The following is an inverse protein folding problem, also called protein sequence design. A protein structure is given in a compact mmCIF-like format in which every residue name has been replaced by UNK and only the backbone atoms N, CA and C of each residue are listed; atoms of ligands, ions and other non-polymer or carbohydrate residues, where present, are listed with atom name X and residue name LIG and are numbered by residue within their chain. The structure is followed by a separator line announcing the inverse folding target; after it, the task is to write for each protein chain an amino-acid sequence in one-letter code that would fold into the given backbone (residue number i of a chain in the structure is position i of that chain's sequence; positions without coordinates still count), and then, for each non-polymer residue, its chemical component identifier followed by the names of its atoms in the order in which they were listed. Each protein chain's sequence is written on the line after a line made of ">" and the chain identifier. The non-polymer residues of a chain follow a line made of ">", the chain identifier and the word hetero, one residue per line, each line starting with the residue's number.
data_IF_410209293325
#
_entry.id   IF_410209293325
#
_cell.length_a   1.000
_cell.length_b   1.000
_cell.length_c   1.000
_cell.angle_alpha   90.00
_cell.angle_beta   90.00
_cell.angle_gamma   90.00
#
_symmetry.space_group_name_H-M   'P 1'
#
loop_
_entity.id
_entity.type
_entity.pdbx_description
1 polymer ?
#
# COMPACT_ATOMS: atom_id res chain seq x y z
N UNK A 1 30.22 15.33 3.43
CA UNK A 1 29.56 14.13 3.89
C UNK A 1 27.73 15.16 3.48
N UNK A 2 27.80 16.26 3.96
CA UNK A 2 26.35 16.54 4.04
C UNK A 2 25.27 16.16 2.67
N UNK A 3 26.28 16.32 1.09
CA UNK A 3 25.57 15.82 -0.08
C UNK A 3 25.68 14.15 -0.56
N UNK A 4 25.73 13.80 -0.11
CA UNK A 4 26.13 11.85 -0.30
C UNK A 4 24.88 11.75 0.66
N UNK A 5 24.50 12.60 2.48
CA UNK A 5 23.33 12.00 2.97
C UNK A 5 22.26 12.48 2.46
N UNK A 6 22.38 13.85 1.84
CA UNK A 6 21.36 14.49 1.26
C UNK A 6 20.33 13.54 0.42
N UNK A 7 21.38 13.29 -0.75
CA UNK A 7 20.73 11.97 -1.82
C UNK A 7 20.49 11.36 -1.04
N UNK A 8 21.11 10.43 -0.64
CA UNK A 8 20.28 8.60 0.10
C UNK A 8 19.21 9.12 0.91
N UNK A 9 18.89 10.10 1.53
CA UNK A 9 17.74 10.20 1.96
C UNK A 9 16.75 11.01 1.64
N UNK A 10 17.14 11.26 0.16
CA UNK A 10 16.01 11.95 -1.05
C UNK A 10 15.30 10.63 -1.77
N UNK A 11 15.07 9.97 -0.92
CA UNK A 11 13.78 8.47 -1.69
C UNK A 11 12.53 8.93 -2.71
N UNK A 12 12.16 10.42 -2.94
CA UNK A 12 11.66 10.41 -3.71
C UNK A 12 11.55 11.52 -4.77
N UNK A 13 13.46 11.75 -4.61
CA UNK A 13 14.33 12.60 -5.59
C UNK A 13 13.15 14.40 -5.94
N UNK A 14 12.71 14.71 -4.41
CA UNK A 14 12.66 15.85 -4.71
C UNK A 14 13.50 16.83 -4.34
N UNK A 15 12.63 18.03 -5.35
CA UNK A 15 13.41 19.26 -5.89
C UNK A 15 14.26 19.01 -7.28
N UNK A 16 14.03 17.35 -7.85
CA UNK A 16 14.90 17.23 -9.05
C UNK A 16 13.77 16.87 -10.51
N UNK A 17 14.68 16.85 -11.61
CA UNK A 17 14.21 16.31 -12.83
C UNK A 17 13.00 14.98 -12.30
N UNK A 18 13.84 14.61 -11.22
CA UNK A 18 12.92 12.55 -11.50
C UNK A 18 12.16 12.84 -10.33
N UNK A 19 11.94 13.88 -9.53
CA UNK A 19 10.29 14.06 -8.67
C UNK A 19 9.17 13.65 -9.22
N UNK A 20 8.91 12.72 -8.51
CA UNK A 20 7.11 11.95 -9.08
C UNK A 20 6.09 12.66 -9.18
N UNK A 21 5.52 13.00 -10.12
CA UNK A 21 4.24 13.84 -9.96
C UNK A 21 3.29 13.99 -9.16
N UNK A 22 3.18 12.72 -7.98
CA UNK A 22 2.06 12.58 -7.02
C UNK A 22 3.12 13.72 -6.03
N UNK A 23 3.99 13.26 -5.74
CA UNK A 23 4.44 14.29 -4.82
C UNK A 23 4.47 16.25 -4.98
N UNK A 24 4.73 16.59 -6.08
CA UNK A 24 4.01 17.87 -6.59
C UNK A 24 2.91 18.45 -6.24
N UNK A 25 1.73 17.41 -6.54
CA UNK A 25 0.39 17.20 -6.17
C UNK A 25 -0.07 17.40 -4.42
N UNK A 26 0.88 16.98 -4.11
CA UNK A 26 0.49 16.37 -2.34
C UNK A 26 1.74 17.65 -1.65
N UNK A 27 2.34 18.69 -2.35
CA UNK A 27 3.36 19.68 -1.71
C UNK A 27 2.56 20.65 -1.10
N UNK A 28 2.45 20.83 -0.19
CA UNK A 28 1.39 22.21 1.14
C UNK A 28 3.11 23.33 0.45
N UNK A 29 2.03 24.38 0.13
CA UNK A 29 2.69 26.05 -0.53
C UNK A 29 1.83 26.92 0.57
N UNK A 30 2.46 27.58 1.73
CA UNK A 30 3.98 27.85 1.86
C UNK A 30 3.73 26.19 2.85
N UNK A 31 5.16 25.91 2.72
CA UNK A 31 5.55 24.43 3.66
C UNK A 31 5.71 25.01 5.12
N UNK A 32 5.24 23.65 6.22
CA UNK A 32 4.94 23.83 7.34
C UNK A 32 6.27 24.60 8.00
N UNK A 33 6.21 24.94 9.26
CA UNK A 33 6.81 25.53 9.98
C UNK A 33 7.60 24.28 10.53
N UNK A 34 9.08 24.38 10.66
CA UNK A 34 9.84 23.61 11.65
C UNK A 34 9.16 22.79 13.01
N UNK A 35 8.65 23.40 13.85
CA UNK A 35 8.08 23.47 15.09
C UNK A 35 6.86 22.46 14.68
N UNK A 36 6.15 22.89 13.31
CA UNK A 36 4.33 22.33 13.50
C UNK A 36 5.05 20.90 12.60
N UNK A 37 5.57 21.00 11.52
CA UNK A 37 6.40 19.80 11.05
C UNK A 37 6.65 18.65 11.91
N UNK A 38 7.49 18.96 13.10
CA UNK A 38 8.37 17.14 14.26
C UNK A 38 7.20 17.91 15.03
N UNK A 39 6.05 18.61 15.52
CA UNK A 39 4.67 18.06 16.48
C UNK A 39 4.08 16.79 15.85
N UNK A 40 3.25 17.01 14.02
CA UNK A 40 2.84 16.26 13.00
C UNK A 40 3.51 14.75 12.88
N UNK A 41 4.58 14.96 12.91
CA UNK A 41 5.58 14.12 12.61
C UNK A 41 5.80 12.99 13.83
N UNK A 42 5.31 13.85 14.47
CA UNK A 42 5.61 12.76 16.22
C UNK A 42 4.24 12.09 16.24
N UNK A 43 2.88 12.93 16.32
CA UNK A 43 1.94 12.73 16.58
C UNK A 43 1.48 11.17 15.93
N UNK A 44 2.36 11.41 14.25
CA UNK A 44 2.09 10.35 13.05
C UNK A 44 2.90 9.08 13.55
N UNK A 45 3.77 9.30 14.03
CA UNK A 45 4.84 8.04 14.66
C UNK A 45 4.43 7.56 15.70
N UNK A 46 3.29 8.23 16.64
CA UNK A 46 2.64 7.56 18.08
C UNK A 46 1.62 6.75 17.61
N UNK A 47 0.74 7.78 16.57
CA UNK A 47 -0.78 6.79 15.78
C UNK A 47 -0.03 5.49 15.24
N UNK A 48 0.75 5.73 14.35
CA UNK A 48 0.86 4.14 13.65
C UNK A 48 1.41 3.26 14.70
N UNK A 49 2.02 3.55 15.61
CA UNK A 49 2.77 3.06 16.41
C UNK A 49 1.71 1.85 17.52
N UNK A 50 0.58 3.01 17.74
CA UNK A 50 -0.15 2.21 18.71
C UNK A 50 -1.29 1.29 17.68
N UNK A 51 -1.60 2.15 16.61
CA UNK A 51 -2.06 1.36 15.54
C UNK A 51 -1.86 -0.33 15.24
N UNK A 52 -0.45 -0.11 15.19
CA UNK A 52 0.03 -1.75 15.11
C UNK A 52 0.03 -2.56 16.33
N UNK A 53 0.04 -1.80 17.75
CA UNK A 53 0.16 -2.67 18.78
C UNK A 53 -1.04 -2.86 19.51
N UNK A 54 -2.34 -2.22 18.68
CA UNK A 54 -3.82 -2.62 19.12
C UNK A 54 -3.73 -3.35 18.33
N UNK A 55 -3.38 -3.60 16.82
CA UNK A 55 -3.89 -4.96 15.75
C UNK A 55 -2.91 -6.09 16.30
N UNK A 56 -1.46 -5.93 16.93
CA UNK A 56 -1.17 -6.64 17.93
C UNK A 56 -1.95 -7.59 18.88
N UNK A 57 -2.78 -6.70 20.32
CA UNK A 57 -3.04 -7.23 20.96
C UNK A 57 -4.35 -7.60 20.35
N UNK A 58 -5.05 -7.13 19.58
CA UNK A 58 -6.00 -7.67 19.30
C UNK A 58 -6.52 -8.98 18.21
N UNK A 59 -5.09 -9.69 17.70
CA UNK A 59 -4.33 -10.34 17.03
C UNK A 59 -5.35 -11.63 18.22
N UNK A 60 -6.05 -12.67 17.45
CA UNK A 60 -6.99 -14.21 18.15
C UNK A 60 -6.59 -15.25 17.41
N UNK A 61 -5.67 -16.28 17.79
CA UNK A 61 -4.91 -17.29 17.24
C UNK A 61 -6.12 -18.37 17.01
N UNK A 62 -6.99 -18.45 17.53
CA UNK A 62 -8.88 -18.97 17.12
C UNK A 62 -9.21 -18.15 15.66
N UNK A 63 -9.65 -17.53 16.07
CA UNK A 63 -9.98 -16.68 14.72
C UNK A 63 -9.08 -16.18 13.63
N UNK A 64 -7.77 -16.45 13.40
CA UNK A 64 -6.74 -16.66 12.70
C UNK A 64 -6.86 -18.28 12.11
N UNK A 65 -6.77 -19.24 12.80
CA UNK A 65 -6.55 -20.55 12.44
C UNK A 65 -8.28 -20.56 12.04
N UNK A 66 -9.49 -20.28 11.97
CA UNK A 66 -10.79 -20.49 11.83
C UNK A 66 -10.64 -19.58 10.12
N UNK A 67 -10.51 -18.98 9.82
CA UNK A 67 -10.80 -17.16 9.48
C UNK A 67 -9.39 -17.37 7.99
N UNK A 68 -8.53 -17.55 8.31
CA UNK A 68 -7.23 -17.19 7.34
C UNK A 68 -6.48 -18.35 6.90
N UNK A 69 -7.18 -19.31 6.42
CA UNK A 69 -6.38 -20.64 6.37
C UNK A 69 -5.78 -20.45 4.71
N UNK A 70 -5.15 -21.45 3.98
CA UNK A 70 -4.51 -21.60 2.95
C UNK A 70 -5.81 -22.07 2.06
N UNK A 71 -6.68 -22.66 2.67
CA UNK A 71 -7.42 -23.37 1.96
C UNK A 71 -8.72 -22.42 1.61
N UNK A 72 -9.25 -21.51 2.07
CA UNK A 72 -9.66 -20.53 1.98
C UNK A 72 -9.21 -19.67 1.44
N UNK A 73 -8.47 -19.34 0.74
CA UNK A 73 -7.30 -18.49 -0.22
C UNK A 73 -8.68 -18.22 -1.50
N UNK A 74 -9.08 -19.15 -2.42
CA UNK A 74 -10.02 -19.13 -3.19
C UNK A 74 -11.57 -18.66 -2.97
N UNK A 75 -11.47 -17.16 -3.56
CA UNK A 75 -12.91 -17.17 -3.19
C UNK A 75 -13.75 -17.90 -4.23
N UNK A 76 -13.66 -17.45 -5.27
CA UNK A 76 -14.77 -17.64 -6.56
C UNK A 76 -15.10 -19.01 -6.98
N UNK A 77 -13.75 -20.38 -6.70
CA UNK A 77 -13.66 -21.29 -6.35
C UNK A 77 -14.39 -22.17 -5.44
N UNK A 78 -14.98 -21.29 -4.23
CA UNK A 78 -15.97 -21.88 -3.50
C UNK A 78 -16.90 -21.01 -3.17
N UNK A 79 -17.74 -20.35 -4.17
CA UNK A 79 -18.51 -19.67 -3.50
C UNK A 79 -19.77 -20.08 -2.95
N UNK A 80 -20.35 -21.50 -3.25
CA UNK A 80 -21.13 -22.56 -2.35
C UNK A 80 -21.13 -22.32 -1.27
N UNK A 81 -19.87 -22.69 -0.50
CA UNK A 81 -19.26 -23.05 1.13
C UNK A 81 -18.79 -21.58 1.46
N UNK A 82 -18.85 -20.48 1.13
CA UNK A 82 -18.34 -18.71 1.49
C UNK A 82 -19.59 -18.62 2.13
N UNK A 83 -19.42 -18.07 3.40
CA UNK A 83 -20.30 -17.70 4.28
C UNK A 83 -20.31 -16.43 4.24
N UNK A 84 -21.46 -15.08 4.97
CA UNK A 84 -21.17 -13.86 4.76
C UNK A 84 -19.76 -13.33 6.00
N UNK A 85 -20.07 -14.71 7.10
CA UNK A 85 -19.28 -14.17 8.02
C UNK A 85 -17.86 -13.94 7.20
N UNK A 86 -17.43 -15.40 6.68
CA UNK A 86 -16.23 -15.20 5.65
C UNK A 86 -16.08 -14.09 5.05
N UNK A 87 -16.70 -13.51 4.53
CA UNK A 87 -16.50 -12.48 3.61
C UNK A 87 -15.95 -11.14 4.94
N UNK A 88 -16.93 -10.88 5.69
CA UNK A 88 -16.55 -10.01 6.90
C UNK A 88 -15.34 -10.28 6.64
N UNK A 89 -15.01 -11.56 7.76
CA UNK A 89 -13.44 -11.66 7.93
C UNK A 89 -12.35 -11.18 6.83
N UNK A 90 -12.42 -11.53 5.74
CA UNK A 90 -11.78 -11.13 4.18
C UNK A 90 -11.80 -9.92 4.77
N UNK A 91 -13.14 -8.89 4.70
CA UNK A 91 -13.07 -7.81 4.56
C UNK A 91 -11.83 -7.18 5.04
N UNK A 92 -11.91 -7.26 6.48
CA UNK A 92 -11.25 -6.89 7.68
C UNK A 92 -9.84 -7.24 7.90
N UNK A 93 -9.93 -8.60 7.49
CA UNK A 93 -7.67 -8.85 7.10
C UNK A 93 -7.72 -8.11 6.17
N UNK A 94 -8.17 -7.69 4.81
CA UNK A 94 -7.69 -6.37 3.89
C UNK A 94 -7.37 -5.38 4.49
N UNK A 95 -8.28 -4.75 5.02
CA UNK A 95 -8.05 -3.49 6.14
C UNK A 95 -7.35 -3.66 6.78
N UNK A 96 -7.11 -4.24 7.70
CA UNK A 96 -6.18 -4.46 8.42
C UNK A 96 -4.56 -4.47 8.07
N UNK A 97 -4.54 -5.62 6.97
CA UNK A 97 -3.26 -5.35 6.18
C UNK A 97 -3.21 -4.34 5.73
N UNK A 98 -3.68 -3.59 4.73
CA UNK A 98 -3.69 -2.10 4.48
C UNK A 98 -3.11 -1.12 5.40
N UNK A 99 -3.97 -1.48 6.66
CA UNK A 99 -3.09 -0.95 7.75
C UNK A 99 -2.08 -0.73 8.48
N UNK A 100 -1.74 -1.61 8.36
CA UNK A 100 -0.97 -2.36 9.06
C UNK A 100 0.31 -2.38 8.42
N UNK A 101 0.53 -2.29 6.25
CA UNK A 101 1.60 -1.83 6.43
C UNK A 101 1.62 -0.07 5.98
N UNK A 102 0.42 0.55 6.16
CA UNK A 102 0.67 1.80 5.75
C UNK A 102 0.91 2.53 7.36
N UNK A 103 0.69 1.69 8.23
CA UNK A 103 1.48 2.04 9.56
C UNK A 103 2.55 1.71 9.97
N UNK A 104 3.52 0.61 9.19
CA UNK A 104 5.06 0.25 9.05
C UNK A 104 5.45 1.56 8.39
N UNK A 105 5.25 1.34 7.14
CA UNK A 105 5.99 2.46 6.03
C UNK A 105 6.07 4.10 6.64
N UNK A 106 4.62 4.31 7.10
CA UNK A 106 4.40 5.97 7.15
C UNK A 106 5.27 5.76 8.56
N UNK A 107 5.04 5.09 9.52
CA UNK A 107 5.84 5.57 10.42
C UNK A 107 7.09 5.74 10.63
N UNK A 108 8.01 4.39 9.64
CA UNK A 108 9.08 4.53 9.40
C UNK A 108 10.08 5.88 8.72
N UNK A 109 9.45 6.02 7.85
CA UNK A 109 9.50 7.37 6.94
C UNK A 109 9.22 8.95 7.96
N UNK A 110 8.49 8.65 8.77
CA UNK A 110 8.17 9.80 9.67
C UNK A 110 9.64 9.62 10.90
N UNK A 111 9.95 8.40 11.43
CA UNK A 111 10.95 8.54 12.42
C UNK A 111 11.93 8.96 11.32
N UNK A 112 12.86 8.66 10.39
CA UNK A 112 13.58 9.47 9.60
C UNK A 112 13.65 10.82 9.83
N UNK A 113 12.25 11.01 9.13
CA UNK A 113 11.75 12.40 8.62
C UNK A 113 12.33 13.56 10.19
N UNK A 114 11.94 13.20 11.09
CA UNK A 114 11.56 13.73 12.61
C UNK A 114 13.10 13.92 12.68
N UNK A 115 14.12 12.72 12.79
CA UNK A 115 15.26 12.96 13.02
C UNK A 115 16.07 13.81 12.08
N UNK A 116 15.61 14.14 11.03
CA UNK A 116 16.55 14.57 9.89
C UNK A 116 16.40 16.37 9.95
N UNK A 117 15.03 16.17 10.01
CA UNK A 117 14.60 18.14 10.93
C UNK A 117 14.95 18.14 11.97
N UNK A 118 14.84 17.47 13.00
CA UNK A 118 15.27 17.66 14.48
C UNK A 118 16.71 18.04 14.27
N UNK A 119 17.32 16.94 13.53
CA UNK A 119 19.19 16.95 13.52
C UNK A 119 19.35 18.64 12.29
N UNK A 120 18.29 19.12 12.00
CA UNK A 120 18.64 20.32 10.62
C UNK A 120 19.26 20.22 9.62
N UNK A 121 19.56 18.68 9.29
CA UNK A 121 20.14 17.99 7.77
C UNK A 121 18.93 18.76 6.77
N UNK A 122 18.11 18.46 7.03
CA UNK A 122 17.09 18.45 6.29
C UNK A 122 15.66 19.57 6.50
N UNK A 123 15.11 20.28 5.22
CA UNK A 123 14.07 21.20 5.47
C UNK A 123 12.55 20.17 6.16
N UNK A 124 11.23 20.52 6.34
CA UNK A 124 10.29 20.47 6.03
C UNK A 124 9.72 20.28 4.61
N UNK A 125 9.86 21.03 3.73
CA UNK A 125 9.56 20.46 2.47
C UNK A 125 10.09 19.31 1.75
N UNK A 126 11.09 18.81 2.27
CA UNK A 126 12.42 17.57 1.42
C UNK A 126 11.15 16.51 1.97
N UNK A 127 10.71 16.44 3.18
CA UNK A 127 9.61 15.57 3.34
C UNK A 127 8.25 15.06 2.73
N UNK A 128 8.11 15.55 1.99
CA UNK A 128 6.61 15.18 1.11
C UNK A 128 5.79 14.43 1.97
N UNK A 129 4.17 14.16 2.29
CA UNK A 129 3.34 13.01 2.65
C UNK A 129 3.49 12.02 1.86
N UNK A 130 4.17 11.00 2.62
CA UNK A 130 4.32 9.25 2.61
C UNK A 130 3.14 9.19 1.28
N UNK A 131 1.97 9.11 1.94
CA UNK A 131 0.65 8.15 1.13
C UNK A 131 -0.12 9.62 0.55
N UNK A 132 -0.97 9.67 -0.40
CA UNK A 132 -1.73 10.57 -0.63
C UNK A 132 -2.63 10.68 0.32
N UNK A 133 -3.88 11.51 -0.10
CA UNK A 133 -5.17 11.21 1.09
C UNK A 133 -5.55 10.19 0.75
N UNK A 134 -6.39 9.88 1.88
CA UNK A 134 -7.68 8.71 1.88
C UNK A 134 -8.22 8.49 1.48
N UNK A 135 -9.45 10.00 0.50
CA UNK A 135 -9.81 10.19 0.18
C UNK A 135 -10.11 10.19 -1.40
N UNK A 136 -8.71 9.95 -2.03
CA UNK A 136 -8.42 9.66 -3.46
C UNK A 136 -8.18 7.98 -3.56
N UNK A 137 -9.28 7.78 -2.72
CA UNK A 137 -9.23 5.68 -2.88
C UNK A 137 -10.69 5.16 -3.11
N UNK A 138 -10.89 5.49 -4.42
CA UNK A 138 -11.63 5.35 -5.45
C UNK A 138 -11.76 4.95 -6.59
N UNK A 139 -10.31 4.40 -6.86
CA UNK A 139 -10.23 3.21 -7.96
C UNK A 139 -9.04 2.84 -7.90
N UNK A 140 -8.92 1.57 -8.30
CA UNK A 140 -7.48 0.30 -7.93
C UNK A 140 -6.23 1.88 -8.24
N UNK A 141 -6.39 2.14 -9.87
CA UNK A 141 -5.48 3.28 -10.40
C UNK A 141 -5.31 4.14 -9.38
N UNK A 142 -6.02 4.65 -8.43
CA UNK A 142 -5.74 5.86 -7.63
C UNK A 142 -4.99 5.11 -6.16
N UNK A 143 -5.36 4.22 -5.75
CA UNK A 143 -5.07 3.10 -4.66
C UNK A 143 -3.33 3.03 -4.98
N UNK A 144 -3.07 2.53 -6.15
CA UNK A 144 -1.58 2.14 -6.58
C UNK A 144 -1.07 3.27 -6.57
N UNK A 145 -1.50 4.48 -7.42
CA UNK A 145 -0.92 5.44 -8.54
C UNK A 145 -0.72 6.77 -7.49
N UNK A 146 -1.33 6.70 -6.41
CA UNK A 146 -1.18 8.32 -5.64
C UNK A 146 -0.96 7.99 -4.52
N UNK A 147 -2.39 6.82 -3.85
CA UNK A 147 -2.02 6.26 -1.85
C UNK A 147 -1.30 6.25 -2.23
N UNK A 148 -0.86 4.38 -2.19
CA UNK A 148 -0.13 3.78 -1.59
C UNK A 148 1.89 3.71 -2.35
N UNK A 149 2.59 3.49 -1.74
CA UNK A 149 3.97 3.66 -1.28
C UNK A 149 4.54 4.38 -2.55
N UNK A 150 4.53 5.61 -2.52
CA UNK A 150 4.82 6.70 -3.50
C UNK A 150 6.24 6.90 -3.36
N UNK A 151 7.06 5.99 -2.48
CA UNK A 151 8.84 6.37 -2.83
C UNK A 151 9.24 4.63 -3.43
N UNK A 152 8.51 4.03 -3.85
CA UNK A 152 8.99 3.18 -4.65
C UNK A 152 8.63 3.38 -6.48
N UNK A 153 7.73 4.47 -6.75
CA UNK A 153 6.74 4.49 -7.82
C UNK A 153 8.25 5.09 -8.88
N UNK A 154 8.55 5.76 -8.54
CA UNK A 154 10.08 5.94 -9.49
C UNK A 154 11.29 4.88 -9.91
N UNK A 155 11.06 4.48 -9.28
CA UNK A 155 12.39 2.90 -8.99
C UNK A 155 11.91 1.87 -9.40
N UNK A 156 9.65 1.55 -9.78
CA UNK A 156 9.39 0.89 -10.55
C UNK A 156 9.32 1.13 -11.82
N UNK A 157 8.83 2.55 -12.02
CA UNK A 157 8.56 3.30 -13.30
C UNK A 157 10.02 3.23 -14.40
N UNK A 158 11.16 2.95 -13.72
CA UNK A 158 12.64 3.28 -14.27
C UNK A 158 12.86 1.93 -14.87
N UNK A 159 12.58 1.15 -14.13
CA UNK A 159 12.69 -0.35 -14.34
C UNK A 159 11.57 -0.98 -15.28
N UNK A 160 10.50 -0.60 -15.35
CA UNK A 160 9.40 -0.67 -16.44
C UNK A 160 9.96 -0.14 -17.60
N UNK A 161 10.63 0.89 -17.51
CA UNK A 161 10.68 1.78 -19.34
C UNK A 161 11.51 1.00 -19.63
N UNK A 162 12.64 0.63 -18.90
CA UNK A 162 14.21 -0.34 -19.01
C UNK A 162 13.75 -1.47 -19.89
N UNK A 163 12.90 -2.49 -19.65
CA UNK A 163 12.67 -3.58 -19.64
C UNK A 163 12.15 -3.13 -20.96
N UNK A 164 10.52 -2.61 -21.26
CA UNK A 164 9.74 -2.23 -22.11
C UNK A 164 10.60 -1.62 -23.55
N UNK A 165 11.41 -0.40 -23.20
CA UNK A 165 11.98 0.10 -24.40
C UNK A 165 12.98 -0.15 -24.84
N UNK A 166 14.24 -0.70 -23.69
CA UNK A 166 15.82 -1.06 -24.25
C UNK A 166 15.62 -2.57 -23.90
N UNK A 167 15.21 -3.74 -23.31
CA UNK A 167 15.08 -4.81 -23.66
C UNK A 167 14.33 -5.54 -24.52
N UNK A 168 12.92 -5.29 -24.99
CA UNK A 168 11.59 -5.77 -25.51
C UNK A 168 11.55 -5.02 -26.97
N UNK A 169 12.42 -3.69 -26.89
CA UNK A 169 12.20 -2.80 -27.74
C UNK A 169 10.59 -2.32 -28.64
N UNK A 170 9.83 -2.32 -27.51
CA UNK A 170 8.32 -2.56 -27.79
C UNK A 170 8.04 -0.88 -28.12
N UNK A 171 6.88 -0.39 -28.59
CA UNK A 171 6.34 0.81 -28.71
C UNK A 171 6.40 1.60 -27.37
N UNK A 172 7.00 2.97 -26.95
CA UNK A 172 6.73 3.39 -25.67
C UNK A 172 5.46 4.26 -25.66
N UNK A 173 4.33 4.61 -26.64
CA UNK A 173 3.16 5.10 -26.39
C UNK A 173 1.65 4.01 -26.92
N UNK A 174 0.75 4.69 -26.85
CA UNK A 174 -0.30 3.46 -26.95
C UNK A 174 -1.38 3.46 -25.95
N UNK A 175 -2.04 2.67 -25.81
CA UNK A 175 -3.18 1.93 -25.30
C UNK A 175 -2.31 0.46 -24.35
N UNK A 176 -1.61 -0.01 -25.58
CA UNK A 176 -1.09 -1.45 -25.71
C UNK A 176 0.15 -1.16 -24.57
N UNK A 177 1.00 -0.91 -24.94
CA UNK A 177 2.27 0.20 -24.13
C UNK A 177 2.09 0.52 -22.77
N UNK A 178 0.68 0.76 -22.84
CA UNK A 178 0.60 1.55 -21.06
C UNK A 178 -0.04 0.07 -20.34
N UNK A 179 -1.10 -0.39 -20.65
CA UNK A 179 -1.04 -1.80 -19.93
C UNK A 179 -0.18 -2.59 -20.17
N UNK A 180 1.11 -3.06 -20.91
CA UNK A 180 2.10 -3.92 -20.36
C UNK A 180 2.75 -2.86 -19.46
N UNK A 181 2.87 -1.67 -19.67
CA UNK A 181 3.80 -0.92 -18.67
C UNK A 181 3.60 -1.63 -16.71
N UNK A 182 1.77 -1.68 -17.02
CA UNK A 182 1.45 -1.71 -16.14
C UNK A 182 1.38 -3.27 -15.08
N UNK A 183 1.51 -4.09 -16.14
CA UNK A 183 1.71 -5.59 -16.07
C UNK A 183 3.33 -5.52 -15.45
N UNK A 184 4.61 -5.08 -16.01
CA UNK A 184 5.96 -5.49 -15.96
C UNK A 184 6.07 -4.34 -14.58
N UNK A 185 5.24 -3.18 -14.00
CA UNK A 185 5.53 -3.26 -12.66
C UNK A 185 4.77 -3.75 -11.42
N UNK A 186 3.85 -4.22 -11.57
CA UNK A 186 3.03 -4.92 -10.76
C UNK A 186 4.07 -6.80 -10.70
N UNK A 187 4.35 -7.41 -11.75
CA UNK A 187 5.35 -8.30 -11.61
C UNK A 187 6.64 -8.16 -11.00
N UNK A 188 7.14 -6.96 -11.40
CA UNK A 188 8.35 -6.92 -10.25
C UNK A 188 8.59 -6.14 -8.92
N UNK A 189 6.92 -5.89 -8.71
CA UNK A 189 6.63 -5.70 -7.44
C UNK A 189 6.49 -6.83 -6.29
N UNK A 190 5.71 -7.65 -7.59
CA UNK A 190 5.49 -9.08 -6.93
C UNK A 190 6.57 -9.40 -6.60
N UNK A 191 7.54 -9.90 -7.46
CA UNK A 191 8.58 -10.28 -7.38
C UNK A 191 9.72 -9.76 -6.16
N UNK A 192 9.48 -8.57 -6.35
CA UNK A 192 10.62 -8.04 -4.88
C UNK A 192 9.67 -8.11 -3.83
N UNK A 193 8.30 -8.35 -3.38
CA UNK A 193 7.91 -9.09 -2.52
C UNK A 193 7.88 -10.44 -2.12
N UNK A 194 7.79 -11.69 -3.25
CA UNK A 194 8.41 -12.96 -2.76
C UNK A 194 10.03 -12.78 -2.37
N UNK A 195 11.22 -12.29 -2.94
CA UNK A 195 12.41 -12.28 -1.96
C UNK A 195 12.52 -11.69 -1.31
N UNK A 196 11.48 -10.52 -0.59
CA UNK A 196 11.26 -10.44 0.75
C UNK A 196 10.58 -11.55 1.48
N UNK A 197 9.84 -12.19 1.34
CA UNK A 197 9.38 -13.12 2.15
C UNK A 197 10.07 -14.59 2.04
N UNK A 198 10.81 -14.74 1.11
CA UNK A 198 11.81 -15.79 0.97
C UNK A 198 13.11 -15.35 2.59
N UNK A 199 13.10 -14.36 1.85
CA UNK A 199 14.51 -13.79 3.06
C UNK A 199 14.22 -13.78 4.31
N UNK A 200 12.89 -13.80 4.45
CA UNK A 200 11.41 -13.82 6.45
C UNK A 200 11.72 -15.37 6.58
N UNK A 201 11.77 -16.21 5.35
CA UNK A 201 11.77 -18.09 5.94
C UNK A 201 10.57 -18.34 5.40
N UNK A 202 9.59 -17.80 4.60
CA UNK A 202 8.32 -18.30 3.27
C UNK A 202 8.91 -18.59 2.43
N UNK A 203 8.62 -20.01 2.32
CA UNK A 203 8.70 -20.61 0.83
C UNK A 203 8.23 -19.76 -0.44
N UNK A 204 8.79 -19.45 -1.11
CA UNK A 204 8.17 -18.77 -2.83
C UNK A 204 7.16 -19.19 -3.17
N UNK A 205 6.77 -20.92 -3.02
CA UNK A 205 5.24 -21.28 -3.57
C UNK A 205 4.27 -20.85 -3.10
N UNK A 206 4.23 -20.52 -1.48
CA UNK A 206 3.71 -20.29 -0.76
C UNK A 206 3.34 -19.08 0.03
N UNK A 207 4.29 -17.93 -0.65
CA UNK A 207 4.60 -16.49 -0.70
C UNK A 207 2.86 -15.87 -0.78
N UNK A 208 2.58 -16.15 -2.31
CA UNK A 208 1.32 -15.78 -2.59
C UNK A 208 1.44 -14.43 -3.46
N UNK A 209 2.72 -13.48 -2.98
CA UNK A 209 2.68 -12.08 -3.49
C UNK A 209 2.50 -12.01 -4.65
N UNK A 210 3.11 -12.96 -5.71
CA UNK A 210 2.83 -12.97 -7.48
C UNK A 210 1.33 -12.96 -7.78
N UNK A 211 0.71 -13.66 -7.02
CA UNK A 211 -1.05 -14.12 -7.65
C UNK A 211 -1.25 -12.85 -7.05
N UNK A 212 -1.15 -12.18 -5.81
CA UNK A 212 -1.79 -10.71 -5.77
C UNK A 212 -1.19 -9.88 -6.53
N UNK A 213 -0.40 -9.81 -6.91
CA UNK A 213 0.09 -8.73 -7.90
C UNK A 213 -0.33 -8.55 -9.19
N UNK A 214 -0.02 -9.81 -9.74
CA UNK A 214 -0.41 -10.53 -10.96
C UNK A 214 -1.79 -9.80 -11.51
N UNK A 215 -3.06 -10.17 -10.64
CA UNK A 215 -4.05 -9.71 -10.84
C UNK A 215 -4.43 -8.32 -10.81
N UNK A 216 -3.80 -7.32 -9.89
CA UNK A 216 -3.97 -6.00 -9.83
C UNK A 216 -4.29 -5.39 -11.46
N UNK A 217 -3.34 -5.42 -12.47
CA UNK A 217 -3.36 -4.75 -13.79
C UNK A 217 -4.95 -5.50 -14.30
N UNK A 218 -5.34 -6.19 -14.39
CA UNK A 218 -7.11 -6.61 -14.58
C UNK A 218 -8.29 -5.73 -13.69
N UNK A 219 -8.04 -5.70 -12.88
CA UNK A 219 -8.83 -4.39 -12.27
C UNK A 219 -9.00 -2.96 -12.91
N UNK A 220 -7.52 -3.04 -12.56
CA UNK A 220 -7.44 -1.44 -13.96
C UNK A 220 -7.92 -1.28 -14.76
N UNK A 221 -7.32 -2.67 -15.59
CA UNK A 221 -8.17 -2.25 -16.91
C UNK A 221 -9.92 -2.26 -17.01
N UNK A 222 -10.35 -3.41 -16.06
CA UNK A 222 -11.64 -3.17 -15.69
C UNK A 222 -12.15 -1.86 -14.98
N UNK A 223 -11.49 -1.15 -14.69
CA UNK A 223 -11.75 0.58 -14.76
C UNK A 223 -11.87 1.50 -15.61
N UNK A 224 -10.75 1.08 -16.69
CA UNK A 224 -10.77 1.44 -17.42
C UNK A 224 -12.07 1.55 -18.43
N UNK A 225 -12.30 -0.17 -19.04
CA UNK A 225 -12.88 -0.33 -19.49
C UNK A 225 -14.70 0.29 -19.32
N UNK A 226 -14.42 0.19 -17.94
CA UNK A 226 -16.02 0.95 -17.30
C UNK A 226 -16.11 1.80 -17.88
N UNK A 227 -15.07 2.79 -17.59
CA UNK A 227 -15.23 4.55 -17.80
C UNK A 227 -15.31 5.18 -19.16
N UNK A 228 -14.63 3.47 -20.26
CA UNK A 228 -15.19 3.91 -21.70
C UNK A 228 -16.33 3.31 -21.92
N UNK A 229 -16.82 3.18 -21.13
CA UNK A 229 -18.38 2.45 -21.79
C UNK A 229 -19.41 3.60 -20.87
N UNK A 230 -19.31 3.99 -20.15
CA UNK A 230 -20.10 5.28 -19.77
C UNK A 230 -19.72 6.44 -20.51
N UNK A 231 -18.05 6.80 -20.88
CA UNK A 231 -17.88 7.87 -22.18
C UNK A 231 -19.39 7.81 -23.26
N UNK A 232 -18.84 6.12 -23.89
CA UNK A 232 -20.23 6.03 -25.23
C UNK A 232 -21.35 6.25 -24.73
N UNK A 233 -21.51 6.56 -23.40
CA UNK A 233 -23.09 6.36 -23.06
C UNK A 233 -23.58 7.82 -22.77
N UNK A 234 -22.62 8.81 -23.59
CA UNK A 234 -22.58 10.26 -23.40
C UNK A 234 -21.68 10.91 -22.02
N UNK A 235 -21.62 10.28 -21.35
CA UNK A 235 -21.14 10.77 -20.37
C UNK A 235 -19.64 12.03 -20.87
N UNK A 236 -19.41 13.28 -20.85
CA UNK A 236 -18.51 13.95 -20.95
C UNK A 236 -16.63 13.69 -20.44
N UNK A 237 -15.99 13.40 -21.09
CA UNK A 237 -14.53 12.76 -20.81
C UNK A 237 -13.82 14.26 -19.56
N UNK A 238 -13.22 14.02 -18.78
CA UNK A 238 -12.83 14.96 -17.86
C UNK A 238 -13.64 16.09 -16.94
N UNK A 239 -14.61 15.15 -16.73
CA UNK A 239 -15.75 15.57 -15.39
C UNK A 239 -15.08 15.03 -14.28
N UNK A 240 -15.19 15.76 -12.95
CA UNK A 240 -14.79 15.12 -12.01
C UNK A 240 -15.61 14.49 -11.31
N UNK A 241 -15.29 13.05 -10.68
CA UNK A 241 -16.29 12.54 -10.37
C UNK A 241 -17.32 12.95 -8.94
N UNK A 242 -18.38 12.56 -9.30
CA UNK A 242 -19.49 13.21 -7.97
C UNK A 242 -18.74 12.61 -6.68
N UNK A 243 -19.84 12.96 -5.79
CA UNK A 243 -19.62 11.96 -4.38
C UNK A 243 -19.84 10.95 -4.63
N UNK A 244 -21.31 10.84 -4.90
CA UNK A 244 -21.72 9.11 -5.24
C UNK A 244 -20.45 7.93 -5.87
N UNK A 245 -20.16 8.36 -6.83
CA UNK A 245 -19.33 7.47 -7.98
C UNK A 245 -18.19 7.52 -7.16
N UNK A 246 -17.38 8.40 -6.13
CA UNK A 246 -16.23 8.33 -5.47
C UNK A 246 -16.50 7.19 -4.31
N UNK A 247 -17.49 7.44 -3.60
CA UNK A 247 -18.65 6.27 -2.78
C UNK A 247 -18.49 4.75 -3.73
N UNK A 248 -19.15 5.09 -4.55
CA UNK A 248 -18.95 3.52 -5.79
C UNK A 248 -17.52 3.13 -5.97
N UNK A 249 -16.91 3.71 -6.21
CA UNK A 249 -14.96 3.53 -6.81
C UNK A 249 -14.66 3.27 -5.73
N UNK A 250 -14.94 3.56 -4.07
CA UNK A 250 -14.37 3.02 -3.26
C UNK A 250 -15.11 1.58 -2.46
N UNK A 251 -16.18 1.22 -2.67
CA UNK A 251 -16.89 0.08 -2.58
C UNK A 251 -16.22 -0.79 -3.54
N UNK A 252 -15.90 -0.41 -4.70
CA UNK A 252 -15.27 -1.20 -5.77
C UNK A 252 -13.97 -1.73 -5.12
N UNK A 253 -13.01 -0.44 -4.62
CA UNK A 253 -12.17 -1.31 -4.36
C UNK A 253 -12.04 -1.94 -3.22
N UNK A 254 -12.61 -1.72 -2.25
CA UNK A 254 -13.27 -2.95 -0.71
C UNK A 254 -12.89 -4.04 -0.92
N UNK A 255 -14.36 -4.46 -2.37
CA UNK A 255 -14.90 -5.64 -2.35
C UNK A 255 -13.72 -6.19 -3.30
N UNK A 256 -12.56 -5.86 -4.25
CA UNK A 256 -11.35 -5.95 -5.12
C UNK A 256 -10.45 -6.18 -4.01
N UNK A 257 -9.78 -5.38 -2.90
CA UNK A 257 -9.15 -6.14 -1.69
C UNK A 257 -9.66 -7.10 -1.14
N UNK A 258 -10.80 -7.48 -0.68
CA UNK A 258 -11.37 -8.68 0.16
C UNK A 258 -11.61 -9.25 -0.90
N UNK A 259 -11.36 -9.60 -2.14
CA UNK A 259 -11.15 -10.74 -2.79
C UNK A 259 -9.68 -11.00 -3.27
N UNK A 260 -8.77 -10.47 -3.24
CA UNK A 260 -7.55 -10.23 -3.55
C UNK A 260 -6.81 -10.63 -2.20
N UNK A 261 -6.60 -9.48 -1.59
CA UNK A 261 -5.48 -10.01 -0.37
C UNK A 261 -5.63 -10.71 0.70
N UNK A 262 -6.36 -11.75 0.45
CA UNK A 262 -5.84 -13.01 1.23
C UNK A 262 -5.12 -14.06 0.55
N UNK A 263 -4.75 -13.56 -1.05
CA UNK A 263 -3.86 -14.60 -2.06
C UNK A 263 -2.66 -14.26 -1.49
N UNK A 264 -1.90 -12.73 -0.57
CA UNK A 264 -1.01 -12.51 -0.09
C UNK A 264 -1.20 -12.31 1.39
N UNK A 265 -1.81 -12.45 2.12
CA UNK A 265 -1.99 -12.25 3.78
C UNK A 265 -2.00 -13.64 4.07
N UNK A 266 -2.59 -14.54 3.93
CA UNK A 266 -3.28 -15.57 4.43
C UNK A 266 -2.12 -16.67 4.54
N UNK A 267 -1.29 -16.87 3.51
CA UNK A 267 0.28 -17.15 3.97
C UNK A 267 0.96 -16.82 5.05
N UNK A 268 1.33 -15.68 4.42
CA UNK A 268 1.74 -14.44 5.69
C UNK A 268 1.25 -14.76 7.21
N UNK A 269 0.18 -14.97 7.43
CA UNK A 269 -0.35 -15.05 9.18
C UNK A 269 0.17 -16.44 8.91
N UNK A 270 -0.09 -17.53 8.84
CA UNK A 270 0.08 -18.72 8.56
C UNK A 270 1.27 -19.42 9.17
N UNK A 271 2.93 -18.63 8.01
CA UNK A 271 3.95 -18.71 8.31
C UNK A 271 4.35 -17.55 9.65
N UNK A 272 3.84 -16.83 9.96
CA UNK A 272 4.13 -15.98 10.94
C UNK A 272 3.64 -16.04 12.31
N UNK A 273 2.89 -17.42 12.34
CA UNK A 273 1.62 -17.87 13.08
C UNK A 273 2.20 -17.14 14.97
N UNK A 274 1.27 -16.47 15.27
CA UNK A 274 1.62 -15.95 16.46
C UNK A 274 2.10 -16.43 17.37
N UNK A 275 3.93 -15.72 16.88
CA UNK A 275 4.84 -15.69 17.40
C UNK A 275 5.02 -14.94 18.63
N UNK A 276 5.22 -15.32 19.96
CA UNK A 276 5.48 -14.83 20.94
C UNK A 276 6.29 -12.92 20.74
N UNK A 277 6.71 -12.74 19.68
CA UNK A 277 7.27 -11.58 19.14
C UNK A 277 6.32 -11.03 18.46
N UNK A 278 6.22 -10.08 19.37
CA UNK A 278 4.86 -8.81 19.07
C UNK A 278 5.46 -8.18 17.86
N UNK A 279 4.43 -7.66 17.28
CA UNK A 279 4.90 -6.57 15.85
C UNK A 279 5.30 -5.23 16.68
N UNK A 280 5.13 -4.84 17.59
CA UNK A 280 5.99 -3.70 18.34
C UNK A 280 7.20 -4.17 19.40
N UNK A 281 8.14 -3.15 19.72
CA UNK A 281 8.77 -3.72 20.50
C UNK A 281 8.14 -3.92 22.32
N UNK A 282 7.68 -3.26 22.03
CA UNK A 282 6.58 -3.02 23.50
C UNK A 282 5.56 -2.44 23.25
N UNK A 283 4.34 -3.50 24.01
CA UNK A 283 3.11 -3.80 24.18
C UNK A 283 2.46 -2.56 24.63
N UNK A 284 2.06 -1.71 24.79
CA UNK A 284 1.38 -0.54 25.41
C UNK A 284 0.13 -0.99 25.99
N UNK A 285 -0.55 -1.35 24.52
CA UNK A 285 -1.97 -1.95 24.95
C UNK A 285 -2.48 -3.07 25.29
N UNK A 286 -1.26 -4.47 25.54
CA UNK A 286 -1.50 -5.28 25.74
C UNK A 286 -1.34 -5.36 27.41
N UNK A 287 -0.51 -4.53 28.02
CA UNK A 287 -0.42 -4.18 29.21
C UNK A 287 -1.39 -3.33 30.30
N UNK A 288 -2.51 -2.66 29.09
CA UNK A 288 -3.47 -1.62 30.13
C UNK A 288 -4.34 -3.30 29.81
N UNK A 289 -4.31 -3.92 29.15
CA UNK A 289 -5.62 -4.96 28.76
C UNK A 289 -5.14 -6.22 29.80
N UNK A 290 -3.98 -6.54 30.06
CA UNK A 290 -3.76 -7.28 31.27
C UNK A 290 -4.20 -6.41 32.78
N UNK A 291 -3.80 -5.79 33.29
CA UNK A 291 -4.26 -4.43 34.28
C UNK A 291 -6.01 -4.78 34.11
N UNK A 292 -6.24 -5.43 32.82
CA UNK A 292 -8.29 -4.83 33.40
C UNK A 292 -9.04 -5.89 33.05
N UNK A 293 -8.04 -7.22 32.64
CA UNK A 293 -8.71 -8.32 33.17
C UNK A 293 -8.51 -9.05 33.89
N UNK A 294 -7.41 -8.54 34.81
CA UNK A 294 -6.99 -9.34 36.50
C UNK A 294 -8.05 -8.26 37.78
#
# INVERSE_FOLDING_TARGET
>A
MAWGASVFFNWRFVGTAFEPRSVSALRRRPPPSRARFLRRTALTVVVCYLLLDLMDASADSDVTARFYRPDQVGLLSRLSDVSAQELLMRFFAALGLGAGLVSVQRGVYCVVAFVCVAAGVHAPADWPPFNGPFGSIYSLRNLWSVFWHQTNTHKLVSISNFILGDLLRLPRSGRPARFLRLCIVFLVSGLFHVAIDVSSGIDARSSGALRFFAVQPLGILAEDLFRSALRSLGRPAGLRPSRLERCAGALWVALWMTWVAPEYLYPILNATGSGDKGVVPVSIIGAVRHHLLD
#
